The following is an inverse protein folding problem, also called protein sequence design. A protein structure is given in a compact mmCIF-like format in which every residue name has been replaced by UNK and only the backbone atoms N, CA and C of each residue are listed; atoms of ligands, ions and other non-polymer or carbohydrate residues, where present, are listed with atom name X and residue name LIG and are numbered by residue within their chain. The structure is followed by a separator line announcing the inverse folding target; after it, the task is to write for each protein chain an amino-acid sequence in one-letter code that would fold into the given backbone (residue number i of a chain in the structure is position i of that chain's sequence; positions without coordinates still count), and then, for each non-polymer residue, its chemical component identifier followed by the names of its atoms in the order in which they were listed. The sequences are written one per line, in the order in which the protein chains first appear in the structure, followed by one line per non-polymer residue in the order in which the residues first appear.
data_IF_482070919662
#
_entry.id   IF_482070919662
#
_cell.length_a   1.000
_cell.length_b   1.000
_cell.length_c   1.000
_cell.angle_alpha   90.00
_cell.angle_beta   90.00
_cell.angle_gamma   90.00
#
_symmetry.space_group_name_H-M   'P 1'
#
loop_
_entity.id
_entity.type
_entity.pdbx_description
1 polymer ?
#
# COMPACT_ATOMS: atom_id res chain seq x y z
N UNK A 1 66.97 2.23 50.10
CA UNK A 1 65.65 1.34 50.31
C UNK A 1 64.59 1.83 49.31
N UNK A 2 64.95 1.19 48.50
CA UNK A 2 64.39 1.59 47.04
C UNK A 2 62.79 1.18 46.98
N UNK A 3 61.54 1.95 47.00
CA UNK A 3 60.49 1.14 46.85
C UNK A 3 60.30 1.17 45.51
N UNK A 4 59.77 -0.06 44.62
CA UNK A 4 59.62 -0.41 43.36
C UNK A 4 57.87 -0.11 43.58
N UNK A 5 57.25 0.51 42.79
CA UNK A 5 56.20 1.05 42.45
C UNK A 5 55.78 0.18 41.04
N UNK A 6 54.67 -0.40 41.10
CA UNK A 6 54.17 -1.24 39.92
C UNK A 6 52.92 -0.33 39.34
N UNK A 7 53.43 0.05 38.23
CA UNK A 7 52.34 0.83 37.71
C UNK A 7 51.69 -0.33 36.99
N UNK A 8 50.63 -1.12 37.25
CA UNK A 8 49.66 -1.70 36.51
C UNK A 8 48.90 -1.11 35.60
N UNK A 9 49.03 -1.13 34.26
CA UNK A 9 48.40 -0.67 33.16
C UNK A 9 47.44 -1.35 33.23
N UNK A 10 46.11 -1.06 33.35
CA UNK A 10 44.85 -2.07 33.16
C UNK A 10 44.17 -1.62 30.99
N UNK A 11 44.78 -2.47 30.49
CA UNK A 11 44.46 -2.42 29.18
C UNK A 11 42.87 -2.48 29.63
N UNK A 12 41.79 -1.54 28.73
CA UNK A 12 40.70 -1.51 28.92
C UNK A 12 40.69 -1.87 27.52
N UNK A 13 40.26 -2.86 27.29
CA UNK A 13 40.07 -3.79 25.68
C UNK A 13 38.26 -2.98 24.88
N UNK A 14 38.33 -1.83 24.55
CA UNK A 14 36.88 -1.34 23.78
C UNK A 14 36.78 -2.28 23.10
N UNK A 15 35.73 -3.23 23.21
CA UNK A 15 35.15 -4.10 22.62
C UNK A 15 34.16 -3.28 21.58
N UNK A 16 34.55 -2.85 20.23
CA UNK A 16 33.74 -2.40 19.13
C UNK A 16 32.76 -3.06 18.67
N UNK A 17 31.59 -2.88 18.98
CA UNK A 17 30.28 -2.71 19.25
C UNK A 17 30.00 -2.95 17.35
N UNK A 18 30.10 -3.87 16.83
CA UNK A 18 30.18 -4.43 15.31
C UNK A 18 28.76 -4.06 14.65
N UNK A 19 28.13 -3.42 14.62
CA UNK A 19 26.62 -3.59 14.19
C UNK A 19 26.88 -3.61 12.66
N UNK A 20 26.50 -5.18 12.42
CA UNK A 20 26.10 -5.38 11.01
C UNK A 20 24.70 -4.51 10.61
N UNK A 21 24.85 -4.12 9.72
CA UNK A 21 23.09 -2.92 9.39
C UNK A 21 22.27 -4.25 8.53
N UNK A 22 22.90 -4.62 7.39
CA UNK A 22 22.02 -5.80 6.47
C UNK A 22 23.03 -6.65 5.58
N UNK A 23 23.50 -7.45 5.79
CA UNK A 23 23.79 -8.55 4.60
C UNK A 23 23.20 -9.34 3.84
N UNK A 24 23.03 -9.21 2.33
CA UNK A 24 22.27 -9.89 1.70
C UNK A 24 22.95 -10.58 0.65
N UNK A 25 22.83 -11.90 1.04
CA UNK A 25 23.35 -13.26 0.76
C UNK A 25 22.86 -13.67 0.01
N UNK A 26 23.61 -13.29 -1.94
CA UNK A 26 22.94 -14.29 -3.11
C UNK A 26 23.27 -15.54 -3.08
N UNK A 27 22.92 -16.42 -4.05
CA UNK A 27 23.83 -17.98 -3.97
C UNK A 27 24.89 -17.75 -4.80
N UNK A 28 25.60 -17.19 -4.18
CA UNK A 28 27.11 -17.38 -4.66
C UNK A 28 28.21 -17.38 -3.43
N UNK A 29 29.34 -18.02 -3.47
CA UNK A 29 30.62 -18.05 -2.73
C UNK A 29 30.93 -16.83 -1.94
N UNK A 30 31.04 -16.34 -1.11
CA UNK A 30 31.45 -15.72 -0.59
C UNK A 30 32.84 -15.84 0.53
N UNK A 31 33.68 -15.27 0.37
CA UNK A 31 34.89 -15.36 0.95
C UNK A 31 35.61 -14.53 1.60
N UNK A 32 35.35 -14.21 2.95
CA UNK A 32 35.90 -13.17 3.74
C UNK A 32 36.76 -13.80 5.03
N UNK A 33 37.45 -12.91 5.86
CA UNK A 33 38.08 -13.30 6.94
C UNK A 33 37.27 -14.13 7.81
N UNK A 34 36.22 -13.98 7.83
CA UNK A 34 35.44 -13.84 8.80
C UNK A 34 34.14 -15.36 8.62
N UNK A 35 34.00 -15.29 7.70
CA UNK A 35 32.91 -16.17 7.35
C UNK A 35 33.51 -17.15 5.54
N UNK A 36 33.79 -18.14 6.13
CA UNK A 36 33.47 -19.23 4.75
C UNK A 36 32.79 -20.04 4.53
N UNK A 37 31.91 -19.76 3.63
CA UNK A 37 30.84 -21.07 3.54
C UNK A 37 30.38 -20.83 2.10
N UNK A 38 29.88 -22.45 1.41
CA UNK A 38 28.78 -22.59 0.38
C UNK A 38 27.57 -22.62 0.41
N UNK A 39 26.68 -21.78 -0.21
CA UNK A 39 25.08 -21.75 0.14
C UNK A 39 24.84 -22.19 -1.26
N UNK A 40 25.05 -23.07 -0.81
CA UNK A 40 23.58 -24.27 -2.06
C UNK A 40 22.40 -24.79 -2.19
N UNK A 41 21.61 -24.26 -1.22
CA UNK A 41 20.34 -24.34 -1.40
C UNK A 41 19.72 -23.12 -0.45
N UNK A 42 19.03 -22.74 -0.75
CA UNK A 42 18.03 -21.30 0.20
C UNK A 42 17.63 -21.94 1.35
N UNK A 43 18.34 -21.29 2.43
CA UNK A 43 18.10 -21.70 3.57
C UNK A 43 16.94 -20.57 3.71
N UNK A 44 15.73 -20.93 3.89
CA UNK A 44 14.55 -19.56 4.47
C UNK A 44 14.30 -19.92 6.47
N UNK A 45 14.61 -18.93 6.82
CA UNK A 45 14.37 -18.89 8.28
C UNK A 45 14.91 -17.80 8.80
N UNK A 46 14.54 -17.76 10.23
CA UNK A 46 14.99 -16.86 11.09
C UNK A 46 15.91 -17.08 12.16
N UNK A 47 16.99 -17.27 12.32
CA UNK A 47 17.74 -17.81 13.14
C UNK A 47 18.00 -16.40 14.48
N UNK A 48 17.79 -16.80 15.92
CA UNK A 48 18.43 -15.70 17.11
C UNK A 48 19.20 -16.30 18.06
N UNK A 49 20.40 -15.64 18.07
CA UNK A 49 21.19 -15.72 18.95
C UNK A 49 21.38 -14.87 20.03
N UNK A 50 22.07 -14.70 21.19
CA UNK A 50 22.16 -13.81 21.84
C UNK A 50 22.52 -12.24 21.27
N UNK A 51 23.46 -12.00 20.29
CA UNK A 51 24.20 -10.96 19.99
C UNK A 51 24.02 -10.92 18.39
N UNK A 52 23.24 -11.17 18.08
CA UNK A 52 22.76 -11.47 16.28
C UNK A 52 21.29 -11.98 15.53
N UNK A 53 20.76 -11.84 15.04
CA UNK A 53 19.47 -12.19 14.15
C UNK A 53 20.19 -12.05 12.66
N UNK A 54 19.43 -13.49 12.19
CA UNK A 54 19.90 -13.63 10.82
C UNK A 54 18.95 -14.28 10.61
N UNK A 55 18.08 -13.23 9.07
CA UNK A 55 17.19 -13.59 8.42
C UNK A 55 17.43 -14.10 7.17
N UNK A 56 17.54 -15.11 6.90
CA UNK A 56 18.14 -16.08 5.43
C UNK A 56 16.55 -16.36 4.60
N UNK A 57 17.15 -15.99 3.67
CA UNK A 57 15.95 -15.81 2.51
C UNK A 57 15.72 -14.61 1.94
N UNK A 58 15.02 -14.55 0.36
CA UNK A 58 14.96 -13.47 -0.27
C UNK A 58 13.85 -12.71 0.54
N UNK A 59 12.68 -13.03 1.07
CA UNK A 59 11.50 -12.95 2.51
C UNK A 59 11.73 -12.37 2.42
N UNK A 60 12.57 -12.77 3.64
CA UNK A 60 12.96 -12.09 4.88
C UNK A 60 13.83 -10.64 4.95
N UNK A 61 14.37 -10.34 3.38
CA UNK A 61 14.88 -9.38 3.26
C UNK A 61 13.83 -8.22 3.09
N UNK A 62 13.05 -9.02 2.06
CA UNK A 62 11.97 -7.61 1.00
C UNK A 62 10.57 -7.75 2.72
N UNK A 63 10.38 -8.61 3.37
CA UNK A 63 9.30 -8.12 3.89
C UNK A 63 9.86 -7.39 5.20
N UNK A 64 11.38 -7.26 5.51
CA UNK A 64 11.45 -5.87 6.59
C UNK A 64 11.42 -4.57 5.54
N UNK A 65 11.72 -4.55 4.39
CA UNK A 65 11.93 -3.51 3.56
C UNK A 65 10.15 -3.51 2.88
N UNK A 66 9.41 -3.46 2.89
CA UNK A 66 8.00 -3.57 3.14
C UNK A 66 6.99 -3.24 4.21
N UNK A 67 7.67 -3.41 5.51
CA UNK A 67 7.31 -3.72 6.94
C UNK A 67 7.59 -2.30 7.97
N UNK A 68 8.57 -1.60 7.12
CA UNK A 68 8.99 -0.49 7.90
C UNK A 68 8.44 0.71 6.97
N UNK A 69 7.16 0.51 6.30
CA UNK A 69 6.06 1.34 6.14
C UNK A 69 5.62 0.91 7.58
N UNK A 70 5.75 1.79 8.41
CA UNK A 70 4.77 1.98 9.53
C UNK A 70 4.09 1.68 9.69
N UNK A 71 3.48 0.70 9.93
CA UNK A 71 1.37 0.71 9.83
C UNK A 71 0.95 2.20 10.19
N UNK A 72 1.14 3.58 10.08
CA UNK A 72 0.36 4.34 9.71
C UNK A 72 -0.14 4.15 8.01
N UNK A 73 -1.30 3.79 8.02
CA UNK A 73 -2.04 3.56 7.06
C UNK A 73 -2.36 5.17 6.80
N UNK A 74 -1.42 5.76 5.78
CA UNK A 74 -1.29 6.80 5.37
C UNK A 74 -2.82 7.05 4.81
N UNK A 75 -3.74 7.97 5.78
CA UNK A 75 -5.61 7.98 5.96
C UNK A 75 -5.13 9.10 5.06
N UNK A 76 -5.89 8.84 3.72
CA UNK A 76 -6.15 10.09 2.80
C UNK A 76 -6.39 11.33 3.13
N UNK A 77 -5.80 12.54 2.86
CA UNK A 77 -5.62 13.91 3.27
C UNK A 77 -6.77 14.49 2.51
N UNK A 78 -6.82 13.88 0.68
CA UNK A 78 -7.94 14.62 -0.29
C UNK A 78 -8.75 13.98 -0.41
N UNK A 79 -10.02 14.47 -0.85
CA UNK A 79 -10.84 14.00 -1.44
C UNK A 79 -10.40 13.08 -3.33
N UNK A 80 -10.31 12.31 -3.66
CA UNK A 80 -9.73 11.36 -5.38
C UNK A 80 -10.76 10.83 -5.36
N UNK A 81 -11.14 10.91 -6.99
CA UNK A 81 -12.21 9.99 -7.51
C UNK A 81 -11.78 9.68 -8.51
N UNK A 82 -11.28 8.43 -8.80
CA UNK A 82 -10.88 8.34 -10.43
C UNK A 82 -11.41 7.92 -11.67
N UNK A 83 -11.02 8.39 -12.84
CA UNK A 83 -11.91 7.96 -13.66
C UNK A 83 -12.18 6.33 -13.86
N UNK A 84 -13.60 6.75 -14.23
CA UNK A 84 -14.18 5.14 -14.19
C UNK A 84 -13.53 4.60 -15.57
N UNK A 85 -13.42 3.21 -14.96
CA UNK A 85 -12.76 2.06 -15.65
C UNK A 85 -13.91 0.51 -15.91
N UNK A 86 -13.31 0.18 -16.70
CA UNK A 86 -13.81 0.19 -18.43
C UNK A 86 -14.40 1.93 -18.86
N UNK A 87 -13.93 2.24 -19.48
CA UNK A 87 -14.66 3.35 -20.20
C UNK A 87 -14.00 3.60 -21.56
N UNK A 88 -15.22 3.16 -22.67
CA UNK A 88 -16.30 2.93 -22.88
C UNK A 88 -16.27 1.02 -21.82
N UNK A 89 -17.69 1.01 -21.28
CA UNK A 89 -17.72 -0.17 -20.61
C UNK A 89 -19.26 -0.78 -21.17
N UNK A 90 -19.30 -2.37 -20.84
CA UNK A 90 -20.48 -3.40 -21.01
C UNK A 90 -20.29 -5.01 -20.29
N UNK A 91 -20.96 -4.64 -19.32
CA UNK A 91 -21.71 -3.70 -19.15
C UNK A 91 -21.74 -3.05 -17.26
N UNK A 92 -20.44 -3.05 -17.36
CA UNK A 92 -20.60 -2.47 -15.80
C UNK A 92 -18.87 -1.39 -15.86
N UNK A 93 -18.42 -0.58 -15.07
CA UNK A 93 -17.69 0.67 -14.77
C UNK A 93 -17.72 0.63 -13.69
N UNK A 94 -16.21 0.35 -12.88
CA UNK A 94 -15.70 1.24 -11.66
C UNK A 94 -15.15 2.36 -11.77
N UNK A 95 -15.36 2.75 -10.20
CA UNK A 95 -15.10 4.25 -9.84
C UNK A 95 -14.26 3.88 -8.39
N UNK A 96 -13.35 4.05 -8.49
CA UNK A 96 -12.82 4.23 -7.45
C UNK A 96 -12.19 5.24 -6.59
N UNK A 97 -12.62 5.63 -5.07
CA UNK A 97 -13.00 6.77 -4.36
C UNK A 97 -11.98 6.73 -3.42
N UNK A 98 -11.47 7.83 -3.16
CA UNK A 98 -10.58 8.29 -1.90
C UNK A 98 -11.46 9.47 -1.12
N UNK A 99 -11.22 8.54 0.11
CA UNK A 99 -12.28 9.34 1.03
C UNK A 99 -11.43 9.81 2.42
N UNK A 100 -11.22 11.16 2.60
CA UNK A 100 -10.44 11.62 3.75
C UNK A 100 -10.70 11.72 5.22
N UNK A 101 -12.49 11.79 5.16
CA UNK A 101 -13.12 12.09 6.83
C UNK A 101 -14.54 11.41 6.18
N UNK A 102 -15.21 10.97 7.29
CA UNK A 102 -16.65 10.47 7.25
C UNK A 102 -17.78 11.50 6.41
N UNK A 103 -18.23 10.61 6.25
CA UNK A 103 -19.28 11.51 5.20
C UNK A 103 -20.85 11.19 4.18
N UNK A 104 -21.72 11.81 4.04
CA UNK A 104 -22.08 10.99 2.70
C UNK A 104 -22.01 11.86 1.21
N UNK A 105 -21.98 10.89 0.53
CA UNK A 105 -21.25 10.77 -0.65
C UNK A 105 -22.35 10.17 -1.62
N UNK A 106 -22.69 11.70 -3.24
CA UNK A 106 -24.01 11.52 -3.43
C UNK A 106 -23.62 11.04 -4.92
N UNK A 107 -23.95 10.42 -5.85
CA UNK A 107 -23.89 9.70 -6.74
C UNK A 107 -24.89 9.49 -8.01
N UNK A 108 -25.26 10.74 -9.01
CA UNK A 108 -26.13 10.55 -9.70
C UNK A 108 -25.62 10.95 -11.29
N UNK A 109 -26.17 9.94 -11.85
CA UNK A 109 -26.36 9.34 -13.68
C UNK A 109 -27.38 10.27 -14.31
N UNK A 110 -26.95 11.33 -15.36
CA UNK A 110 -27.63 11.42 -16.22
C UNK A 110 -27.69 10.91 -17.74
N UNK A 111 -28.52 11.00 -18.30
CA UNK A 111 -28.36 10.90 -20.31
C UNK A 111 -28.37 12.35 -20.83
N UNK A 112 -28.38 12.07 -21.86
CA UNK A 112 -27.88 13.28 -22.49
C UNK A 112 -29.22 14.40 -22.77
N UNK A 113 -30.07 13.55 -22.40
CA UNK A 113 -31.32 14.73 -22.48
C UNK A 113 -31.08 15.28 -20.38
N UNK A 114 -30.48 15.21 -20.02
CA UNK A 114 -30.29 15.75 -18.44
C UNK A 114 -31.17 14.91 -17.88
N UNK A 115 -31.88 14.19 -17.91
CA UNK A 115 -33.06 12.77 -17.00
C UNK A 115 -32.23 12.39 -16.16
N UNK A 116 -32.11 12.77 -14.74
CA UNK A 116 -31.52 11.47 -13.67
C UNK A 116 -32.08 9.81 -14.33
N UNK A 117 -30.87 9.21 -13.96
CA UNK A 117 -31.53 7.59 -14.87
C UNK A 117 -31.08 7.05 -13.13
N UNK A 118 -29.94 7.19 -12.74
CA UNK A 118 -30.03 6.45 -11.63
C UNK A 118 -29.20 7.45 -10.61
N UNK A 119 -29.44 6.98 -8.98
CA UNK A 119 -29.19 7.86 -8.20
C UNK A 119 -28.68 6.80 -6.83
N UNK A 120 -27.46 6.91 -6.43
CA UNK A 120 -27.11 6.19 -4.96
C UNK A 120 -26.12 7.32 -3.80
N UNK A 121 -27.19 6.89 -2.68
CA UNK A 121 -26.10 7.82 -1.78
C UNK A 121 -25.50 6.53 -0.92
N UNK A 122 -24.69 6.90 -0.48
CA UNK A 122 -23.46 6.10 0.51
C UNK A 122 -22.84 6.78 1.53
N UNK A 123 -22.90 6.62 2.97
CA UNK A 123 -22.29 7.17 3.60
C UNK A 123 -20.99 6.14 3.93
N UNK A 124 -19.95 7.11 4.05
CA UNK A 124 -18.71 6.61 4.57
C UNK A 124 -18.28 7.08 5.81
N UNK A 125 -18.10 5.57 6.52
CA UNK A 125 -17.93 6.25 8.14
C UNK A 125 -16.91 6.00 8.50
N UNK A 126 -15.36 5.86 7.74
CA UNK A 126 -13.87 6.38 8.32
C UNK A 126 -13.46 6.77 6.96
N UNK A 127 -11.99 7.25 7.09
CA UNK A 127 -11.05 7.98 5.94
C UNK A 127 -11.17 6.10 5.19
N UNK A 128 -10.51 6.43 3.71
CA UNK A 128 -10.41 5.63 3.30
C UNK A 128 -10.22 4.93 1.39
N UNK A 129 -10.12 4.01 0.88
CA UNK A 129 -10.64 3.59 -0.29
C UNK A 129 -11.40 2.95 -0.59
N UNK A 130 -12.24 3.41 -1.58
CA UNK A 130 -13.39 2.84 -1.98
C UNK A 130 -13.97 2.36 -3.25
N UNK A 131 -14.52 1.60 -3.93
CA UNK A 131 -15.34 1.72 -4.94
C UNK A 131 -16.63 1.51 -5.43
N UNK A 132 -16.91 2.82 -5.83
CA UNK A 132 -18.36 2.11 -6.80
C UNK A 132 -18.47 2.08 -8.18
N UNK A 133 -19.14 0.87 -8.12
CA UNK A 133 -19.78 -0.05 -9.21
C UNK A 133 -21.01 0.20 -9.88
N UNK A 134 -20.72 0.61 -10.98
CA UNK A 134 -22.17 0.97 -11.88
C UNK A 134 -22.18 -0.30 -13.45
N UNK A 135 -23.41 -1.06 -12.77
CA UNK A 135 -23.91 -1.73 -14.24
C UNK A 135 -24.67 -1.59 -15.07
N UNK A 136 -24.70 -0.11 -15.52
CA UNK A 136 -25.45 -0.15 -16.62
C UNK A 136 -27.47 0.05 -16.16
N UNK A 137 -27.72 0.14 -15.42
CA UNK A 137 -28.66 -0.16 -15.38
C UNK A 137 -29.64 1.38 -14.25
N UNK A 138 -30.65 1.44 -14.68
CA UNK A 138 -31.26 2.90 -13.57
C UNK A 138 -31.86 2.35 -12.07
N UNK A 139 -32.62 3.17 -11.36
CA UNK A 139 -32.69 2.70 -9.93
C UNK A 139 -34.21 1.45 -10.31
N UNK A 140 -34.65 1.27 -11.09
CA UNK A 140 -35.56 0.27 -10.87
C UNK A 140 -35.21 -1.34 -11.44
N UNK A 141 -33.84 -1.38 -11.61
CA UNK A 141 -33.18 -2.83 -12.57
C UNK A 141 -33.20 -2.57 -13.63
N UNK A 142 -33.79 -1.84 -14.31
CA UNK A 142 -33.77 -2.06 -16.13
C UNK A 142 -32.57 -1.33 -16.49
N UNK A 143 -32.14 -2.21 -17.28
CA UNK A 143 -31.11 -1.89 -18.80
C UNK A 143 -30.99 -0.90 -19.25
N UNK A 144 -29.79 0.15 -19.07
CA UNK A 144 -30.06 1.20 -20.16
C UNK A 144 -29.61 0.51 -21.40
N UNK A 145 -29.98 1.66 -22.50
CA UNK A 145 -29.57 1.85 -23.76
C UNK A 145 -28.21 2.00 -23.72
N UNK A 146 -27.22 1.31 -25.03
CA UNK A 146 -26.19 1.97 -25.28
C UNK A 146 -25.81 3.63 -25.94
N UNK A 147 -24.96 3.93 -25.25
CA UNK A 147 -25.09 6.10 -24.98
C UNK A 147 -24.16 6.25 -24.43
N UNK A 148 -24.35 7.68 -24.40
CA UNK A 148 -23.38 8.59 -23.11
C UNK A 148 -24.39 8.49 -22.19
N UNK A 149 -23.72 8.74 -20.80
CA UNK A 149 -23.97 9.23 -19.53
C UNK A 149 -23.24 10.66 -19.00
N UNK A 150 -23.71 10.98 -18.24
CA UNK A 150 -22.78 12.08 -17.04
C UNK A 150 -23.39 11.46 -15.88
N UNK A 151 -21.99 10.81 -15.09
CA UNK A 151 -21.82 10.82 -14.10
C UNK A 151 -21.15 11.85 -13.19
N UNK A 152 -22.16 12.12 -12.22
CA UNK A 152 -22.26 13.19 -11.05
C UNK A 152 -21.61 12.71 -9.64
N UNK A 153 -20.71 13.15 -9.35
CA UNK A 153 -20.45 12.82 -7.66
C UNK A 153 -20.30 14.01 -6.98
N UNK A 154 -21.31 14.22 -5.57
CA UNK A 154 -21.29 14.90 -4.59
C UNK A 154 -20.80 14.57 -3.33
N UNK A 155 -19.77 15.05 -2.74
CA UNK A 155 -19.59 15.16 -1.74
C UNK A 155 -19.19 16.60 -0.91
N UNK A 156 -19.87 16.85 0.07
CA UNK A 156 -20.02 17.50 0.95
C UNK A 156 -20.11 19.17 -0.02
N UNK A 157 -19.29 20.19 0.03
CA UNK A 157 -19.33 20.99 -1.43
C UNK A 157 -18.72 20.75 -2.10
N UNK A 158 -18.22 20.16 -2.45
CA UNK A 158 -17.09 19.23 -3.98
C UNK A 158 -18.13 18.68 -4.51
N UNK A 159 -17.90 18.97 -5.92
CA UNK A 159 -18.49 18.25 -6.99
C UNK A 159 -17.85 17.98 -8.20
N UNK A 160 -18.01 16.37 -8.62
CA UNK A 160 -17.15 15.91 -9.69
C UNK A 160 -17.88 15.68 -10.97
N UNK A 161 -17.98 15.92 -11.96
CA UNK A 161 -18.19 15.24 -13.10
C UNK A 161 -17.84 14.50 -14.03
N UNK A 162 -18.31 13.44 -14.62
CA UNK A 162 -17.23 12.49 -15.78
C UNK A 162 -18.50 11.86 -16.97
N UNK A 163 -17.82 11.63 -17.73
CA UNK A 163 -18.90 10.87 -18.93
C UNK A 163 -18.55 9.24 -19.27
N UNK A 164 -19.50 8.50 -19.42
CA UNK A 164 -19.58 7.43 -19.53
C UNK A 164 -20.12 7.00 -20.53
N UNK A 165 -19.60 6.15 -21.49
CA UNK A 165 -19.93 5.41 -22.44
C UNK A 165 -20.55 4.31 -22.54
N UNK A 166 -21.93 4.03 -22.51
CA UNK A 166 -21.93 2.37 -22.29
C UNK A 166 -22.27 1.88 -23.43
N UNK A 167 -21.64 0.51 -23.56
CA UNK A 167 -21.75 -0.46 -25.03
C UNK A 167 -22.48 -1.28 -24.32
N UNK A 168 -23.43 -2.24 -25.73
CA UNK A 168 -23.85 -3.10 -25.45
C UNK A 168 -23.66 -3.91 -26.74
#
# INVERSE_FOLDING_TARGET
MNRLILLSVCSVLFAQDMQLKQVIISPSAIQSDRIRGTIGQPVIGRTISDNYIINSGFWGSISQMFLDVGDEAVLPTEYLISKAYPNPFNPVTNIDITVPESGLMQFAIYDILGRQVFEHKQTFDNPGHYRFTWSGKNNYGSTLSSGVYLLTVRFAENYYKQKLTLLK
#
